data_IF_575866259252
#
_entry.id   IF_575866259252
#
_cell.length_a   1.000
_cell.length_b   1.000
_cell.length_c   1.000
_cell.angle_alpha   90.00
_cell.angle_beta   90.00
_cell.angle_gamma   90.00
#
_symmetry.space_group_name_H-M   'P 1'
#
loop_
_entity.id
_entity.type
_entity.pdbx_description
1 polymer ?
#
# COMPACT_ATOMS: atom_id res chain seq x y z
N UNK A 1 -20.06 -21.18 2.78
CA UNK A 1 -19.63 -20.32 2.63
C UNK A 1 -18.53 -19.34 3.82
N UNK A 2 -18.16 -20.55 4.32
CA UNK A 2 -17.00 -20.32 5.41
C UNK A 2 -16.34 -21.76 5.76
N UNK A 3 -15.48 -22.08 4.86
CA UNK A 3 -14.70 -23.68 5.30
C UNK A 3 -13.15 -23.58 4.99
N UNK A 4 -12.65 -22.75 4.50
CA UNK A 4 -10.77 -23.12 4.14
C UNK A 4 -10.30 -21.69 3.93
N UNK A 5 -11.14 -20.40 4.26
CA UNK A 5 -10.39 -18.49 3.66
C UNK A 5 -9.40 -18.69 2.41
N UNK A 6 -10.32 -19.66 1.86
CA UNK A 6 -10.21 -19.40 -0.07
C UNK A 6 -10.64 -18.48 -0.54
N UNK A 7 -9.88 -17.29 -1.52
CA UNK A 7 -10.45 -16.61 -2.31
C UNK A 7 -11.19 -17.61 -3.71
N UNK A 8 -12.20 -16.41 -3.97
CA UNK A 8 -13.13 -17.11 -5.17
C UNK A 8 -12.15 -17.70 -5.92
N UNK A 9 -11.14 -17.26 -6.48
CA UNK A 9 -10.68 -17.89 -7.40
C UNK A 9 -9.72 -19.09 -7.04
N UNK A 10 -9.35 -19.10 -5.35
CA UNK A 10 -8.64 -20.36 -5.03
C UNK A 10 -9.89 -21.36 -4.79
N UNK A 11 -10.87 -21.18 -4.19
CA UNK A 11 -11.99 -22.51 -4.19
C UNK A 11 -12.60 -22.77 -5.67
N UNK A 12 -12.23 -22.08 -6.23
CA UNK A 12 -12.69 -22.66 -7.68
C UNK A 12 -11.86 -23.66 -8.30
N UNK A 13 -10.68 -22.71 -8.43
CA UNK A 13 -8.95 -24.38 -8.35
C UNK A 13 -9.12 -25.26 -7.66
N UNK A 14 -10.07 -25.06 -6.33
CA UNK A 14 -9.43 -26.26 -5.45
C UNK A 14 -10.85 -27.07 -5.92
N UNK A 15 -12.10 -26.77 -6.01
CA UNK A 15 -13.46 -27.49 -6.76
C UNK A 15 -12.68 -28.02 -8.18
N UNK A 16 -11.93 -27.70 -9.34
CA UNK A 16 -11.66 -27.78 -10.24
C UNK A 16 -10.90 -29.40 -10.19
N UNK A 17 -9.91 -28.90 -9.13
CA UNK A 17 -8.96 -30.26 -8.94
C UNK A 17 -9.64 -31.35 -8.31
N UNK A 18 -10.50 -31.05 -7.22
CA UNK A 18 -11.44 -32.25 -6.80
C UNK A 18 -12.20 -32.59 -7.66
N UNK A 19 -12.96 -32.23 -8.95
CA UNK A 19 -13.80 -32.81 -9.96
C UNK A 19 -12.64 -33.19 -11.22
N UNK A 20 -11.66 -33.47 -11.19
CA UNK A 20 -10.65 -33.91 -11.93
C UNK A 20 -11.10 -32.66 -13.38
N UNK A 21 -11.44 -31.33 -13.41
CA UNK A 21 -11.70 -30.81 -14.53
C UNK A 21 -10.74 -30.15 -14.65
N UNK A 22 -10.62 -29.86 -16.06
CA UNK A 22 -9.14 -28.94 -16.46
C UNK A 22 -9.58 -26.87 -16.19
N UNK A 23 -8.66 -26.96 -15.41
CA UNK A 23 -8.89 -25.29 -15.07
C UNK A 23 -8.38 -24.19 -16.55
N UNK A 24 -9.28 -23.92 -17.00
CA UNK A 24 -8.02 -22.66 -17.78
C UNK A 24 -7.12 -22.08 -17.43
N UNK A 25 -5.87 -21.92 -18.20
CA UNK A 25 -5.09 -21.46 -17.37
C UNK A 25 -5.45 -19.89 -17.96
N UNK A 26 -5.65 -18.90 -17.00
CA UNK A 26 -5.85 -17.77 -16.77
C UNK A 26 -4.19 -17.56 -16.81
N UNK A 27 -4.73 -17.17 -18.02
CA UNK A 27 -2.71 -16.56 -18.75
C UNK A 27 -2.85 -15.24 -17.95
N UNK A 28 -2.52 -14.71 -16.90
CA UNK A 28 -2.01 -13.39 -16.28
C UNK A 28 -2.85 -12.77 -17.04
N UNK A 29 -3.62 -12.43 -16.42
CA UNK A 29 -4.58 -11.29 -17.57
C UNK A 29 -3.96 -9.94 -17.26
N UNK A 30 -4.06 -8.84 -18.22
CA UNK A 30 -2.91 -7.64 -17.89
C UNK A 30 -3.52 -7.34 -16.43
N UNK A 31 -4.87 -7.08 -16.25
CA UNK A 31 -5.55 -7.07 -14.88
C UNK A 31 -5.39 -7.26 -13.57
N UNK A 32 -4.76 -8.60 -13.87
CA UNK A 32 -3.75 -9.29 -12.17
C UNK A 32 -2.39 -8.74 -12.64
N UNK A 33 -1.20 -8.76 -13.51
CA UNK A 33 -0.34 -7.78 -13.36
C UNK A 33 -0.01 -6.92 -13.03
N UNK A 34 -1.37 -5.92 -13.20
CA UNK A 34 -1.80 -4.28 -12.78
C UNK A 34 -2.22 -4.78 -11.52
N UNK A 35 -2.78 -5.17 -10.52
CA UNK A 35 -3.47 -5.43 -9.60
C UNK A 35 -2.25 -5.93 -8.58
N UNK A 36 -1.17 -6.89 -9.03
CA UNK A 36 0.32 -7.03 -8.21
C UNK A 36 0.85 -5.85 -8.27
N UNK A 37 1.44 -5.14 -9.24
CA UNK A 37 1.87 -3.72 -9.68
C UNK A 37 1.42 -2.70 -8.23
N UNK A 38 -0.30 -2.77 -8.37
CA UNK A 38 -0.48 -1.24 -7.24
C UNK A 38 0.20 -1.95 -5.80
N UNK A 39 -0.65 -3.32 -5.30
CA UNK A 39 -0.17 -3.55 -4.36
C UNK A 39 1.37 -3.84 -4.22
N UNK A 40 2.04 -4.00 -4.79
CA UNK A 40 3.54 -3.82 -4.81
C UNK A 40 3.99 -2.33 -4.14
N UNK A 41 3.37 -1.41 -4.47
CA UNK A 41 3.84 -0.24 -4.59
C UNK A 41 2.77 0.60 -3.83
N UNK A 42 1.71 -0.54 -3.08
CA UNK A 42 1.18 0.37 -1.66
C UNK A 42 2.00 -0.47 -0.60
N UNK A 43 3.00 -1.27 -0.50
CA UNK A 43 3.48 -2.45 0.57
C UNK A 43 5.15 -1.45 0.37
N UNK A 44 5.26 -0.55 -0.85
CA UNK A 44 7.03 0.29 -1.06
C UNK A 44 5.82 1.37 -0.10
N UNK A 45 4.62 1.80 -0.17
CA UNK A 45 4.53 3.30 0.41
C UNK A 45 4.11 3.62 2.08
N UNK A 46 3.58 1.87 2.02
CA UNK A 46 3.88 1.53 3.60
C UNK A 46 5.20 1.38 4.64
N UNK A 47 6.18 1.13 3.83
CA UNK A 47 7.25 1.05 4.75
C UNK A 47 8.34 2.29 4.63
N UNK A 48 7.88 3.40 3.62
CA UNK A 48 8.59 5.13 3.21
C UNK A 48 7.57 5.39 4.56
N UNK A 49 6.21 5.42 5.01
CA UNK A 49 5.86 6.05 6.17
C UNK A 49 6.10 5.34 7.13
N UNK A 50 6.71 4.07 7.19
CA UNK A 50 7.00 3.37 8.88
C UNK A 50 8.34 4.11 8.94
N UNK A 51 8.98 4.14 7.99
CA UNK A 51 10.17 4.97 8.15
C UNK A 51 10.41 6.38 8.64
N UNK A 52 9.40 7.07 7.26
CA UNK A 52 8.81 8.68 8.27
C UNK A 52 8.63 8.38 9.90
N UNK A 53 7.97 7.89 10.26
CA UNK A 53 7.42 7.88 11.62
C UNK A 53 8.66 7.85 12.11
N UNK A 54 9.81 7.14 12.20
CA UNK A 54 11.14 6.61 12.97
C UNK A 54 12.06 7.64 12.60
N UNK A 55 11.61 8.38 11.79
CA UNK A 55 12.78 9.85 11.77
C UNK A 55 12.61 10.70 12.66
N UNK A 56 13.05 11.97 12.11
CA UNK A 56 13.17 13.41 13.20
C UNK A 56 11.73 13.46 12.92
N UNK A 57 11.43 13.94 11.54
CA UNK A 57 10.25 14.67 11.02
C UNK A 57 9.24 14.35 11.53
N UNK A 58 8.92 12.68 11.93
CA UNK A 58 7.78 12.15 12.83
C UNK A 58 7.42 12.40 14.02
N UNK A 59 8.77 12.73 14.58
CA UNK A 59 8.50 12.96 16.44
C UNK A 59 7.08 13.71 16.60
N UNK A 60 6.57 14.76 15.75
CA UNK A 60 4.66 15.21 16.13
C UNK A 60 4.10 13.73 15.99
N UNK A 61 4.19 13.08 15.42
CA UNK A 61 3.46 11.37 15.21
C UNK A 61 3.86 10.49 16.48
N UNK A 62 5.25 10.53 16.36
CA UNK A 62 5.24 9.79 17.41
C UNK A 62 4.97 10.20 19.21
N UNK A 63 5.07 11.30 19.33
CA UNK A 63 4.04 12.11 20.40
C UNK A 63 2.72 12.05 20.29
N UNK A 64 2.13 11.84 19.64
CA UNK A 64 0.60 11.52 19.25
C UNK A 64 0.30 10.06 19.49
N UNK A 65 1.08 8.72 18.84
CA UNK A 65 0.80 7.38 19.15
C UNK A 65 1.61 7.59 20.54
N UNK A 66 2.36 7.77 21.65
CA UNK A 66 2.50 7.94 22.67
C UNK A 66 1.70 8.87 23.54
N UNK A 67 0.94 9.09 23.45
CA UNK A 67 -0.22 10.27 24.15
C UNK A 67 -1.58 9.23 24.23
N UNK A 68 -1.39 8.48 23.21
CA UNK A 68 -2.86 7.46 23.06
C UNK A 68 -2.33 6.08 23.42
N UNK A 69 -1.05 6.18 24.11
CA UNK A 69 -0.64 4.89 24.78
C UNK A 69 -0.50 3.69 24.03
N UNK A 70 -0.29 4.03 22.23
CA UNK A 70 -0.24 3.18 21.42
C UNK A 70 1.07 2.49 21.89
N UNK A 71 1.44 1.52 22.04
CA UNK A 71 2.40 0.57 22.43
C UNK A 71 3.66 0.70 21.07
N UNK A 72 4.86 0.63 20.88
CA UNK A 72 5.56 0.36 20.17
C UNK A 72 5.64 -0.80 19.39
N UNK A 73 5.08 -1.96 20.28
CA UNK A 73 4.70 -3.58 19.23
C UNK A 73 3.28 -3.28 18.98
N UNK A 74 2.59 -2.25 18.84
CA UNK A 74 1.58 -2.47 18.15
C UNK A 74 2.22 -1.55 16.70
N UNK A 75 2.36 -0.18 17.11
CA UNK A 75 3.50 0.41 15.72
C UNK A 75 3.53 -0.28 14.77
N UNK A 76 4.51 -1.45 15.26
CA UNK A 76 5.35 -2.42 14.25
C UNK A 76 3.97 -3.43 13.98
N UNK A 77 3.38 -4.15 14.66
CA UNK A 77 2.05 -5.14 14.13
C UNK A 77 1.39 -4.38 13.05
N UNK A 78 0.60 -3.48 13.41
CA UNK A 78 0.35 -2.53 12.64
C UNK A 78 0.42 -1.64 11.20
N UNK A 79 1.93 -1.54 11.33
CA UNK A 79 2.55 -1.15 10.12
C UNK A 79 2.09 0.21 10.29
N UNK A 80 2.08 1.08 11.47
CA UNK A 80 1.50 2.51 11.54
C UNK A 80 3.05 3.47 10.87
N UNK A 81 2.81 4.31 10.07
CA UNK A 81 3.68 5.44 9.67
C UNK A 81 2.88 7.24 9.57
N UNK A 82 4.14 7.60 9.32
CA UNK A 82 3.50 9.11 9.13
C UNK A 82 3.93 9.46 7.68
N UNK A 83 3.02 10.07 7.18
CA UNK A 83 3.10 11.16 6.28
C UNK A 83 3.58 12.73 6.34
N UNK A 84 4.87 12.99 6.02
CA UNK A 84 5.33 14.26 6.53
C UNK A 84 4.43 15.61 5.76
N UNK A 85 4.93 16.40 6.54
CA UNK A 85 4.35 17.68 5.61
C UNK A 85 5.32 18.11 4.63
N UNK A 86 4.96 17.35 3.17
CA UNK A 86 5.79 17.56 1.87
C UNK A 86 4.75 17.39 1.19
N UNK A 87 5.17 17.82 -0.14
CA UNK A 87 4.02 17.93 -1.27
C UNK A 87 4.54 16.57 -2.24
N UNK A 88 5.77 16.07 -2.28
CA UNK A 88 6.21 14.95 -3.12
C UNK A 88 6.88 14.45 -2.47
N UNK A 89 7.21 14.29 -1.19
CA UNK A 89 8.20 12.91 -0.22
C UNK A 89 7.77 11.48 -0.82
N UNK A 90 6.38 10.94 -0.72
CA UNK A 90 6.32 10.32 -1.46
C UNK A 90 6.59 9.86 -2.67
N UNK A 91 5.68 11.01 -3.31
CA UNK A 91 6.00 10.84 -5.04
C UNK A 91 7.67 10.58 -5.36
N UNK A 92 8.55 11.71 -5.05
CA UNK A 92 9.84 11.39 -5.25
C UNK A 92 10.63 9.89 -4.91
N UNK A 93 9.95 9.46 -3.74
CA UNK A 93 10.67 8.37 -3.03
C UNK A 93 9.86 7.10 -4.42
N UNK A 94 8.70 6.46 -4.11
CA UNK A 94 8.25 5.89 -5.47
C UNK A 94 8.83 6.08 -6.64
N UNK A 95 9.29 7.39 -7.36
CA UNK A 95 9.71 7.22 -8.83
C UNK A 95 11.20 6.68 -8.54
N UNK A 96 11.70 6.87 -7.44
CA UNK A 96 13.41 6.19 -7.32
C UNK A 96 13.22 5.05 -6.82
N UNK A 97 11.96 4.09 -6.79
CA UNK A 97 11.98 2.82 -7.30
C UNK A 97 11.31 2.23 -8.72
N UNK A 98 11.12 3.13 -9.21
CA UNK A 98 10.65 3.03 -10.66
C UNK A 98 8.76 2.79 -11.33
N UNK A 99 8.40 3.82 -10.09
CA UNK A 99 6.94 3.87 -10.11
C UNK A 99 6.40 4.70 -11.01
N UNK A 100 5.74 4.95 -11.69
CA UNK A 100 5.21 5.98 -12.62
C UNK A 100 3.62 7.08 -11.93
N UNK A 101 3.70 8.32 -12.24
CA UNK A 101 3.27 9.12 -11.74
C UNK A 101 1.65 8.00 -11.99
N UNK A 102 1.38 7.81 -12.94
CA UNK A 102 0.38 7.12 -13.37
C UNK A 102 -0.16 5.85 -12.33
N UNK A 103 0.95 4.91 -12.15
CA UNK A 103 0.65 4.16 -10.85
C UNK A 103 0.31 4.61 -9.26
N UNK A 104 1.17 5.62 -8.93
CA UNK A 104 0.97 6.30 -8.16
C UNK A 104 -0.55 7.00 -7.89
N UNK A 105 -1.45 7.39 -9.17
CA UNK A 105 -2.32 8.65 -9.04
C UNK A 105 -3.63 6.96 -8.77
N UNK A 106 -3.29 6.00 -9.50
CA UNK A 106 -4.05 4.78 -9.41
C UNK A 106 -3.98 4.02 -8.10
N UNK A 107 -3.06 3.87 -7.65
CA UNK A 107 -3.01 3.45 -6.37
C UNK A 107 -3.96 4.44 -4.97
N UNK A 108 -3.95 6.09 -5.85
CA UNK A 108 -4.79 6.75 -4.72
C UNK A 108 -3.48 7.53 -3.69
N UNK A 109 -2.18 7.14 -4.08
CA UNK A 109 -1.10 8.12 -3.53
C UNK A 109 -0.44 9.31 -3.80
N UNK A 110 -1.02 9.44 -4.63
CA UNK A 110 -0.79 10.98 -5.51
C UNK A 110 -2.10 11.76 -5.92
N UNK A 111 -2.10 13.14 -6.30
CA UNK A 111 -3.15 13.73 -6.81
C UNK A 111 -2.79 14.44 -7.82
N UNK A 112 -3.24 14.71 -9.17
CA UNK A 112 -3.04 16.04 -10.28
C UNK A 112 -2.87 17.19 -9.34
N UNK A 113 -1.71 18.28 -9.91
CA UNK A 113 -1.76 19.52 -9.76
C UNK A 113 -2.46 20.05 -10.91
N UNK A 114 -2.55 21.42 -10.62
CA UNK A 114 -3.32 22.50 -11.86
C UNK A 114 -2.21 22.97 -12.71
N UNK A 115 -0.98 22.45 -12.75
CA UNK A 115 0.23 22.96 -14.06
C UNK A 115 0.88 21.90 -13.99
N UNK A 116 0.11 20.48 -14.23
CA UNK A 116 0.22 19.08 -14.96
C UNK A 116 1.44 18.49 -13.99
N UNK A 117 1.68 18.90 -12.72
CA UNK A 117 2.51 17.28 -11.56
C UNK A 117 1.84 17.04 -10.87
N UNK A 118 2.00 16.04 -10.31
CA UNK A 118 1.68 14.83 -9.36
C UNK A 118 1.70 15.10 -7.96
N UNK A 119 1.56 15.47 -6.79
CA UNK A 119 1.55 15.69 -5.30
C UNK A 119 1.15 14.35 -4.21
N UNK A 120 1.49 14.44 -2.85
CA UNK A 120 0.98 13.46 -2.52
C UNK A 120 -0.43 13.55 -1.97
N UNK A 121 -1.10 12.38 -1.74
CA UNK A 121 -2.28 12.57 -1.01
C UNK A 121 -2.47 12.92 0.18
N UNK A 122 -1.57 12.41 0.86
CA UNK A 122 -1.28 12.42 2.58
C UNK A 122 -0.11 13.22 2.78
N UNK A 123 -0.33 14.36 3.42
CA UNK A 123 0.80 15.22 4.82
C UNK A 123 0.18 15.57 5.89
N UNK A 124 0.93 15.32 6.94
CA UNK A 124 0.86 15.47 8.26
C UNK A 124 0.09 14.93 8.99
N UNK A 125 -0.08 13.46 8.67
CA UNK A 125 -0.72 12.46 8.76
C UNK A 125 -0.71 11.38 9.22
N UNK A 126 -0.69 10.81 10.30
CA UNK A 126 -0.41 9.55 11.20
C UNK A 126 -0.66 8.42 9.69
N UNK A 127 -0.82 6.88 9.48
CA UNK A 127 -0.68 6.75 8.40
C UNK A 127 -0.88 4.97 9.36
N UNK A 128 -2.17 4.66 8.32
CA UNK A 128 -2.48 2.85 8.92
C UNK A 128 -2.55 2.61 7.29
N UNK A 129 -1.65 1.16 7.18
CA UNK A 129 -1.48 0.69 6.08
C UNK A 129 -2.10 -0.25 5.78
#
# INVERSE_FOLDING_TARGET
>A
MEIENLSFPDAVAFLARRANMPLPEEAQSEDTSRRARLLELNRDAARFFHDMLKSPQGSPAQDYVRRRAISPAMVTRFGLGFAPDSWESLANAMRRKGYSDQEMFEAGLVKHGKSGGVYDAFRNRLMFP
#
